data_IF_088880911542
#
_entry.id   IF_088880911542
#
_cell.length_a   1.000
_cell.length_b   1.000
_cell.length_c   1.000
_cell.angle_alpha   90.00
_cell.angle_beta   90.00
_cell.angle_gamma   90.00
#
_symmetry.space_group_name_H-M   'P 1'
#
loop_
_entity.id
_entity.type
_entity.pdbx_description
1 polymer ?
#
# COMPACT_ATOMS: atom_id res chain seq x y z
N UNK A 1 32.65 50.54 -17.75
CA UNK A 1 31.31 49.72 -17.00
C UNK A 1 31.17 48.16 -17.03
N UNK A 2 32.39 47.75 -17.39
CA UNK A 2 31.82 46.59 -18.05
C UNK A 2 32.69 45.36 -17.40
N UNK A 3 32.72 44.76 -16.14
CA UNK A 3 33.74 44.58 -15.19
C UNK A 3 32.08 43.72 -14.94
N UNK A 4 31.32 43.82 -14.39
CA UNK A 4 29.80 42.96 -13.88
C UNK A 4 29.61 41.29 -14.66
N UNK A 5 29.49 41.92 -15.89
CA UNK A 5 28.78 40.52 -16.52
C UNK A 5 29.44 39.12 -16.82
N UNK A 6 31.17 39.59 -16.71
CA UNK A 6 32.19 38.75 -16.91
C UNK A 6 31.95 37.47 -15.38
N UNK A 7 31.80 37.88 -14.56
CA UNK A 7 31.65 37.30 -12.69
C UNK A 7 30.48 36.86 -13.07
N UNK A 8 29.32 37.45 -13.15
CA UNK A 8 27.83 36.61 -13.36
C UNK A 8 27.89 35.26 -13.82
N UNK A 9 28.76 35.27 -15.16
CA UNK A 9 29.06 34.67 -16.45
C UNK A 9 29.90 33.27 -15.79
N UNK A 10 31.24 33.57 -14.74
CA UNK A 10 31.51 32.83 -14.52
C UNK A 10 30.89 31.96 -13.19
N UNK A 11 30.11 32.31 -12.55
CA UNK A 11 29.54 31.94 -11.37
C UNK A 11 28.02 31.38 -11.85
N UNK A 12 27.53 31.34 -13.05
CA UNK A 12 26.67 30.42 -13.42
C UNK A 12 27.45 29.34 -14.47
N UNK A 13 28.55 29.68 -14.53
CA UNK A 13 29.71 28.29 -15.43
C UNK A 13 29.61 27.40 -14.31
N UNK A 14 30.09 27.81 -12.74
CA UNK A 14 30.37 27.12 -12.18
C UNK A 14 29.60 26.56 -11.07
N UNK A 15 28.26 27.10 -11.40
CA UNK A 15 27.38 26.32 -10.85
C UNK A 15 26.70 24.88 -12.05
N UNK A 16 26.63 25.55 -13.37
CA UNK A 16 26.70 24.36 -14.04
C UNK A 16 27.25 23.05 -14.15
N UNK A 17 28.82 23.41 -14.03
CA UNK A 17 29.66 22.23 -13.48
C UNK A 17 29.10 21.38 -12.18
N UNK A 18 28.51 22.16 -11.13
CA UNK A 18 28.46 21.89 -10.12
C UNK A 18 27.24 20.79 -10.12
N UNK A 19 26.14 21.17 -11.06
CA UNK A 19 25.13 20.54 -11.21
C UNK A 19 25.14 19.28 -12.06
N UNK A 20 26.01 19.52 -12.86
CA UNK A 20 26.39 18.36 -13.91
C UNK A 20 26.98 17.36 -12.89
N UNK A 21 28.03 17.45 -11.93
CA UNK A 21 28.82 16.47 -11.17
C UNK A 21 27.88 16.37 -10.46
N UNK A 22 26.71 16.68 -10.14
CA UNK A 22 25.45 16.05 -9.32
C UNK A 22 24.64 15.21 -9.47
N UNK A 23 24.51 15.50 -11.35
CA UNK A 23 23.63 14.55 -12.08
C UNK A 23 24.49 13.31 -12.15
N UNK A 24 25.14 13.27 -12.82
CA UNK A 24 26.72 12.34 -12.86
C UNK A 24 26.56 11.34 -11.64
N UNK A 25 26.89 11.90 -10.20
CA UNK A 25 26.49 11.06 -9.35
C UNK A 25 25.15 10.52 -8.74
N UNK A 26 23.99 10.91 -9.36
CA UNK A 26 22.85 10.45 -8.82
C UNK A 26 22.56 9.25 -10.25
N UNK A 27 22.89 9.50 -11.69
CA UNK A 27 22.95 8.69 -12.29
C UNK A 27 23.50 7.00 -11.71
N UNK A 28 24.53 7.52 -11.36
CA UNK A 28 25.74 6.37 -10.93
C UNK A 28 25.06 5.37 -9.68
N UNK A 29 24.40 6.24 -8.81
CA UNK A 29 23.41 6.07 -7.55
C UNK A 29 22.11 5.15 -7.68
N UNK A 30 21.80 5.32 -9.19
CA UNK A 30 20.66 4.55 -9.66
C UNK A 30 20.66 3.43 -10.08
N UNK A 31 22.00 3.30 -11.21
CA UNK A 31 22.36 2.18 -11.63
C UNK A 31 22.93 1.01 -10.77
N UNK A 32 23.70 1.62 -9.31
CA UNK A 32 24.15 0.93 -8.53
C UNK A 32 22.75 -0.02 -7.77
N UNK A 33 21.70 0.88 -7.30
CA UNK A 33 20.31 0.84 -6.77
C UNK A 33 19.42 -0.65 -7.54
N UNK A 34 19.66 -0.21 -9.07
CA UNK A 34 19.35 -1.92 -9.60
C UNK A 34 20.24 -2.59 -10.29
N UNK A 35 20.90 -2.59 -9.67
CA UNK A 35 21.50 -4.04 -9.83
C UNK A 35 21.33 -4.78 -8.40
N UNK A 36 21.50 -4.07 -7.14
CA UNK A 36 21.40 -4.50 -5.65
C UNK A 36 19.74 -4.88 -5.87
N UNK A 37 18.58 -4.52 -6.66
CA UNK A 37 17.22 -4.88 -6.60
C UNK A 37 17.37 -6.32 -7.37
N UNK A 38 18.09 -5.84 -8.69
CA UNK A 38 17.95 -7.18 -9.19
C UNK A 38 18.89 -8.75 -8.89
N UNK A 39 19.95 -7.86 -8.07
CA UNK A 39 20.02 -9.38 -7.40
C UNK A 39 19.63 -10.00 -5.85
N UNK A 40 18.78 -9.02 -5.76
CA UNK A 40 18.07 -9.26 -4.76
C UNK A 40 16.34 -9.86 -4.71
N UNK A 41 16.15 -9.78 -6.00
CA UNK A 41 15.10 -10.57 -6.88
C UNK A 41 15.57 -12.25 -7.23
N UNK A 42 17.07 -12.34 -7.78
CA UNK A 42 17.74 -13.13 -7.98
C UNK A 42 17.49 -14.39 -6.78
N UNK A 43 17.94 -13.87 -5.34
CA UNK A 43 17.95 -14.32 -3.91
C UNK A 43 16.57 -14.98 -4.12
N UNK A 44 15.57 -13.84 -4.05
CA UNK A 44 13.94 -14.53 -3.50
C UNK A 44 13.08 -15.61 -4.39
N UNK A 45 13.79 -15.53 -5.77
CA UNK A 45 13.18 -16.50 -6.85
C UNK A 45 13.88 -17.85 -6.57
N UNK A 46 15.13 -18.17 -6.07
CA UNK A 46 15.19 -19.47 -5.82
C UNK A 46 14.74 -20.06 -4.42
N UNK A 47 13.97 -19.31 -3.62
CA UNK A 47 13.32 -19.89 -2.46
C UNK A 47 11.84 -20.43 -2.40
N UNK A 48 11.34 -20.49 -3.56
CA UNK A 48 9.56 -20.75 -3.87
C UNK A 48 9.30 -22.15 -4.40
N UNK A 49 9.89 -23.53 -3.80
CA UNK A 49 9.65 -24.43 -4.47
C UNK A 49 9.40 -25.38 -2.59
N UNK A 50 8.39 -25.43 -2.51
CA UNK A 50 7.19 -26.58 -2.18
C UNK A 50 6.05 -26.24 -1.85
N UNK A 51 5.47 -26.79 -2.59
CA UNK A 51 3.81 -27.53 -2.55
C UNK A 51 2.90 -27.81 -1.33
N UNK A 52 2.45 -27.24 -0.56
CA UNK A 52 1.16 -28.08 0.40
C UNK A 52 0.26 -26.86 -0.01
N UNK A 53 -0.81 -27.71 -0.03
CA UNK A 53 -2.09 -26.93 0.07
C UNK A 53 -2.62 -26.86 1.76
N UNK A 54 -2.23 -26.09 2.44
CA UNK A 54 -2.45 -25.01 3.70
C UNK A 54 -2.83 -23.68 2.55
N UNK A 55 -3.82 -22.88 3.13
CA UNK A 55 -4.12 -21.37 2.79
C UNK A 55 -3.39 -20.55 3.51
N UNK A 56 -1.62 -20.77 2.68
CA UNK A 56 -0.54 -19.72 3.31
C UNK A 56 -0.60 -18.41 3.53
N UNK A 57 -0.63 -18.28 4.85
CA UNK A 57 -1.23 -16.75 5.32
C UNK A 57 0.31 -16.48 4.76
N UNK A 58 0.34 -15.25 4.43
CA UNK A 58 1.39 -14.44 3.43
C UNK A 58 1.96 -14.08 4.27
N UNK A 59 2.93 -13.97 5.52
CA UNK A 59 3.12 -12.96 6.61
C UNK A 59 3.29 -11.45 6.04
N UNK A 60 2.80 -10.72 6.67
CA UNK A 60 2.88 -9.30 6.77
C UNK A 60 4.66 -8.77 6.51
N UNK A 61 4.87 -8.20 5.71
CA UNK A 61 6.39 -7.39 5.93
C UNK A 61 6.40 -6.65 7.18
N UNK A 62 7.66 -5.99 7.35
CA UNK A 62 7.62 -5.13 8.88
C UNK A 62 7.13 -4.00 7.81
N UNK A 63 6.92 -2.34 8.57
CA UNK A 63 6.60 -1.30 7.86
C UNK A 63 7.51 -0.65 7.25
N UNK A 64 9.15 -0.97 7.78
CA UNK A 64 10.06 -0.69 7.35
C UNK A 64 10.84 -0.86 5.86
N UNK A 65 10.05 -2.30 5.16
CA UNK A 65 9.93 -3.12 3.93
C UNK A 65 9.19 -2.61 2.94
N UNK A 66 7.72 -2.29 3.56
CA UNK A 66 6.74 -2.14 2.79
C UNK A 66 6.79 -1.36 2.15
N UNK A 67 6.96 -1.26 0.64
CA UNK A 67 6.88 -0.23 -0.67
C UNK A 67 5.51 -0.31 -0.91
N UNK A 68 4.94 0.71 -1.56
CA UNK A 68 3.63 0.89 -2.69
C UNK A 68 3.96 0.55 -4.15
N UNK A 69 3.15 -0.36 -4.11
CA UNK A 69 3.07 -0.30 -5.97
C UNK A 69 3.08 0.77 -6.68
N UNK A 70 2.30 1.18 -8.01
CA UNK A 70 2.12 2.05 -8.69
C UNK A 70 0.64 2.23 -8.15
N UNK A 71 0.04 1.11 -8.59
CA UNK A 71 -1.65 1.18 -8.90
C UNK A 71 -2.03 1.85 -7.23
N UNK A 72 -1.53 1.53 -5.99
CA UNK A 72 -1.43 1.89 -4.46
C UNK A 72 -0.95 3.34 -4.20
N UNK A 73 0.28 3.62 -5.17
CA UNK A 73 0.13 4.99 -5.00
C UNK A 73 -1.24 6.19 -5.92
N UNK A 74 -1.90 5.39 -7.00
CA UNK A 74 -2.82 5.96 -7.69
C UNK A 74 -3.94 5.97 -6.60
N UNK A 75 -4.12 4.66 -5.91
CA UNK A 75 -5.41 4.50 -5.29
C UNK A 75 -6.02 5.87 -4.02
N UNK A 76 -4.14 5.75 -3.15
CA UNK A 76 -4.51 6.43 -1.98
C UNK A 76 -3.65 7.61 -2.53
N UNK A 77 -3.43 8.59 -3.70
CA UNK A 77 -2.58 9.61 -3.49
C UNK A 77 -3.38 10.87 -2.51
N UNK A 78 -5.08 10.81 -2.48
CA UNK A 78 -6.09 12.06 -1.97
C UNK A 78 -4.93 11.73 -0.47
N UNK A 79 -5.19 10.70 0.08
CA UNK A 79 -4.59 10.30 1.63
C UNK A 79 -3.05 10.56 2.24
N UNK A 80 -1.98 10.31 1.08
CA UNK A 80 -0.76 10.48 0.74
C UNK A 80 -0.66 12.05 1.42
N UNK A 81 -1.41 12.97 0.73
CA UNK A 81 -1.04 14.60 0.67
C UNK A 81 -2.06 15.06 2.19
N UNK A 82 -2.75 14.16 3.04
CA UNK A 82 -2.72 15.34 4.19
C UNK A 82 -1.66 15.45 4.98
N UNK A 83 -1.99 16.23 5.20
CA UNK A 83 -0.82 16.83 6.76
C UNK A 83 -0.48 15.31 7.80
N UNK A 84 0.58 15.23 8.44
CA UNK A 84 0.84 14.29 9.78
C UNK A 84 0.71 12.89 9.06
N UNK A 85 -0.24 12.59 7.72
CA UNK A 85 -0.29 11.26 7.54
C UNK A 85 0.41 10.48 6.82
N UNK A 86 0.99 11.36 5.36
CA UNK A 86 2.21 10.74 4.04
C UNK A 86 2.41 9.51 4.04
N UNK A 87 3.65 9.51 3.25
CA UNK A 87 4.03 8.10 2.48
C UNK A 87 3.81 6.78 3.82
N UNK A 88 4.87 7.61 5.34
CA UNK A 88 5.51 6.80 6.11
C UNK A 88 4.34 5.94 6.78
N UNK A 89 3.10 6.85 6.97
CA UNK A 89 1.90 6.24 8.25
C UNK A 89 1.42 5.38 6.77
N UNK A 90 0.73 5.50 5.56
CA UNK A 90 0.59 4.76 4.49
C UNK A 90 0.87 3.29 4.71
N UNK A 91 2.52 3.37 4.51
CA UNK A 91 3.58 2.39 4.32
C UNK A 91 3.40 1.55 6.12
N UNK A 92 3.19 1.97 7.06
CA UNK A 92 2.35 1.70 8.65
C UNK A 92 1.36 0.99 8.59
N UNK A 93 0.14 1.83 7.80
CA UNK A 93 -1.03 1.16 7.85
C UNK A 93 -1.10 -0.55 6.47
N UNK A 94 -0.15 -0.13 5.38
CA UNK A 94 -0.35 -1.29 4.65
C UNK A 94 0.73 -2.83 4.99
N UNK A 95 1.37 -2.47 6.54
CA UNK A 95 2.09 -3.34 7.66
C UNK A 95 1.49 -3.90 8.55
N UNK A 96 0.29 -3.45 8.93
CA UNK A 96 -1.05 -3.30 9.68
C UNK A 96 -1.73 -5.03 9.58
N UNK A 97 -2.05 -6.12 10.49
CA UNK A 97 -3.34 -6.13 10.72
C UNK A 97 -3.98 -6.21 11.37
N UNK A 98 -5.05 -6.11 11.06
CA UNK A 98 -6.52 -5.86 12.31
C UNK A 98 -7.28 -7.26 12.02
N UNK A 99 -8.01 -7.38 13.57
CA UNK A 99 -9.00 -8.07 13.31
C UNK A 99 -10.44 -7.79 13.60
N UNK A 100 -11.84 -8.25 13.03
CA UNK A 100 -12.97 -7.41 12.77
C UNK A 100 -13.66 -8.72 13.81
N UNK A 101 -14.15 -8.55 15.28
CA UNK A 101 -15.46 -9.52 15.34
C UNK A 101 -16.88 -9.20 15.77
N UNK A 102 -17.14 -9.47 14.76
CA UNK A 102 -18.96 -9.44 13.92
C UNK A 102 -18.63 -8.62 13.07
N UNK A 103 -19.23 -8.83 11.76
CA UNK A 103 -19.94 -8.32 10.51
C UNK A 103 -21.29 -7.88 10.11
N UNK A 104 -21.54 -7.86 11.35
CA UNK A 104 -22.59 -6.82 12.00
C UNK A 104 -22.75 -5.07 12.16
N UNK A 105 -23.61 -4.30 12.27
CA UNK A 105 -24.17 -3.05 11.91
C UNK A 105 -22.69 -2.07 12.34
N UNK A 106 -22.43 -2.73 13.15
CA UNK A 106 -20.72 -1.83 13.78
C UNK A 106 -19.67 -2.44 12.61
N UNK A 107 -18.98 -3.44 12.61
CA UNK A 107 -18.28 -4.23 11.65
C UNK A 107 -18.32 -4.24 10.59
N UNK A 108 -19.56 -3.76 9.83
CA UNK A 108 -19.80 -3.85 8.33
C UNK A 108 -19.12 -2.39 8.09
N UNK A 109 -19.16 -0.93 8.22
CA UNK A 109 -18.94 -0.16 7.88
C UNK A 109 -17.27 0.12 8.52
N UNK A 110 -16.93 -0.19 9.53
CA UNK A 110 -15.54 -0.46 9.78
C UNK A 110 -14.55 -0.96 8.84
N UNK A 111 -15.18 -2.26 8.50
CA UNK A 111 -14.40 -3.54 7.72
C UNK A 111 -14.50 -2.74 6.37
N UNK A 112 -15.49 -2.09 5.56
CA UNK A 112 -15.20 -1.58 4.81
C UNK A 112 -14.58 -0.59 4.44
N UNK A 113 -13.93 0.61 5.64
CA UNK A 113 -13.30 1.77 5.60
C UNK A 113 -11.95 1.50 6.06
N UNK A 114 -11.23 0.66 6.77
CA UNK A 114 -10.07 -0.14 7.01
C UNK A 114 -9.51 -0.61 5.86
N UNK A 115 -10.67 -1.45 4.70
CA UNK A 115 -9.70 -1.93 3.57
C UNK A 115 -9.93 -0.91 2.49
N UNK A 116 -10.20 0.21 2.48
CA UNK A 116 -10.38 0.95 1.74
C UNK A 116 -9.08 1.74 1.95
N UNK A 117 -8.94 2.15 2.95
CA UNK A 117 -7.72 2.98 3.61
C UNK A 117 -6.30 2.35 3.20
N UNK A 118 -6.35 1.03 2.97
CA UNK A 118 -5.32 -0.05 2.31
C UNK A 118 -4.74 -0.31 3.49
N UNK A 119 -5.21 -1.19 4.83
CA UNK A 119 -4.73 -2.52 5.65
C UNK A 119 -3.83 -3.56 4.70
N UNK A 120 -2.85 -3.86 5.52
CA UNK A 120 -2.17 -4.72 4.84
C UNK A 120 -3.37 -6.54 4.72
N UNK A 121 -3.77 -6.37 6.17
CA UNK A 121 -4.53 -7.58 6.59
C UNK A 121 -5.75 -7.26 7.04
N UNK A 122 -6.63 -7.73 6.59
CA UNK A 122 -8.61 -7.35 7.42
C UNK A 122 -8.77 -9.38 7.82
N UNK A 123 -8.59 -9.60 8.84
CA UNK A 123 -9.35 -10.79 9.13
C UNK A 123 -11.11 -10.36 10.11
N UNK A 124 -11.90 -11.10 9.61
CA UNK A 124 -13.19 -10.57 9.81
C UNK A 124 -13.84 -12.35 10.13
N UNK A 125 -14.27 -11.96 11.86
CA UNK A 125 -14.67 -13.35 12.13
C UNK A 125 -16.34 -13.24 12.29
N UNK A 126 -17.29 -14.09 12.20
CA UNK A 126 -18.54 -13.78 12.43
C UNK A 126 -19.41 -15.38 12.21
N UNK A 127 -20.03 -15.52 13.13
CA UNK A 127 -20.66 -16.76 12.96
C UNK A 127 -22.47 -17.20 12.48
N UNK A 128 -22.78 -15.73 12.33
CA UNK A 128 -24.26 -15.76 11.56
C UNK A 128 -24.25 -15.72 10.19
N UNK A 129 -25.48 -15.96 9.38
CA UNK A 129 -25.53 -15.71 8.26
C UNK A 129 -26.35 -14.07 7.87
N UNK A 130 -26.49 -13.81 6.95
CA UNK A 130 -27.16 -12.55 6.34
C UNK A 130 -28.88 -13.04 6.21
N UNK A 131 -28.87 -12.01 6.80
CA UNK A 131 -30.54 -11.62 6.76
C UNK A 131 -31.37 -10.37 6.38
N UNK A 132 -32.13 -10.51 5.47
CA UNK A 132 -32.69 -9.62 4.54
C UNK A 132 -33.02 -8.06 5.67
N UNK A 133 -33.92 -8.36 7.21
CA UNK A 133 -34.06 -7.62 8.26
C UNK A 133 -32.98 -7.05 8.44
N UNK A 134 -31.88 -7.37 8.54
CA UNK A 134 -30.37 -6.75 9.29
C UNK A 134 -29.81 -5.81 7.91
N UNK A 135 -30.08 -6.06 6.52
CA UNK A 135 -29.56 -5.10 5.54
C UNK A 135 -29.61 -3.64 5.25
N UNK A 136 -30.81 -2.81 6.15
CA UNK A 136 -30.34 -1.47 6.97
C UNK A 136 -29.66 -0.59 7.55
N UNK A 137 -28.75 -1.42 8.27
CA UNK A 137 -27.63 -1.47 8.86
C UNK A 137 -26.54 -1.97 8.67
N UNK A 138 -26.87 -3.09 7.73
CA UNK A 138 -25.14 -3.80 7.26
C UNK A 138 -25.18 -3.96 6.51
N UNK A 139 -24.38 -2.71 5.63
CA UNK A 139 -24.24 -2.15 4.49
C UNK A 139 -23.17 -2.72 3.56
N UNK A 140 -22.52 -3.52 4.18
CA UNK A 140 -21.50 -4.48 3.49
C UNK A 140 -22.14 -6.06 3.12
N UNK A 141 -23.43 -6.34 3.32
CA UNK A 141 -23.90 -7.07 2.84
C UNK A 141 -24.98 -7.34 2.16
N UNK A 142 -25.80 -8.10 1.06
CA UNK A 142 -26.80 -7.24 -0.05
C UNK A 142 -27.68 -8.74 0.24
N UNK A 143 -28.89 -8.32 -0.72
CA UNK A 143 -29.68 -9.36 -0.67
C UNK A 143 -29.40 -10.36 -1.09
N UNK A 144 -28.43 -10.37 -2.20
CA UNK A 144 -28.64 -11.66 -3.29
C UNK A 144 -27.50 -12.45 -2.82
N UNK A 145 -27.23 -11.95 -1.15
CA UNK A 145 -26.31 -12.98 -0.43
C UNK A 145 -26.98 -13.37 0.88
N UNK A 146 -28.35 -12.97 0.86
CA UNK A 146 -28.99 -13.81 1.84
C UNK A 146 -28.79 -15.51 2.39
N UNK A 147 -28.37 -15.80 3.90
CA UNK A 147 -28.22 -17.11 4.49
C UNK A 147 -27.09 -17.64 3.72
N UNK A 148 -26.10 -16.20 3.34
CA UNK A 148 -24.69 -16.65 3.22
C UNK A 148 -23.53 -16.23 4.59
N UNK A 149 -22.99 -16.73 5.19
CA UNK A 149 -22.51 -16.60 6.49
C UNK A 149 -21.64 -15.11 6.04
N UNK A 150 -22.15 -14.45 7.04
CA UNK A 150 -21.72 -13.10 7.13
C UNK A 150 -20.20 -12.65 7.08
N UNK A 151 -19.13 -13.58 7.57
CA UNK A 151 -17.65 -13.58 7.44
C UNK A 151 -17.43 -13.90 5.69
N UNK A 152 -18.06 -14.39 5.38
CA UNK A 152 -17.58 -15.07 4.04
C UNK A 152 -18.48 -13.67 3.08
N UNK A 153 -19.66 -13.54 3.43
CA UNK A 153 -20.12 -11.85 2.95
C UNK A 153 -19.20 -11.06 2.44
N UNK A 154 -19.22 -11.09 3.68
CA UNK A 154 -17.97 -9.21 4.15
C UNK A 154 -16.40 -9.44 3.04
N UNK A 155 -16.17 -10.53 3.36
CA UNK A 155 -14.86 -10.79 2.59
C UNK A 155 -15.40 -10.52 1.20
N UNK A 156 -16.41 -11.13 0.83
CA UNK A 156 -16.65 -10.57 -0.89
C UNK A 156 -16.35 -8.96 -1.12
N UNK A 157 -17.27 -8.50 -0.05
CA UNK A 157 -17.30 -6.97 -0.32
C UNK A 157 -15.58 -6.25 -0.57
N UNK A 158 -15.28 -6.90 1.02
CA UNK A 158 -13.36 -6.13 1.07
C UNK A 158 -12.60 -6.50 0.40
N UNK A 159 -12.68 -7.46 -0.49
CA UNK A 159 -12.13 -8.09 -1.54
C UNK A 159 -11.68 -7.21 -2.90
N UNK A 160 -13.18 -6.27 -3.08
CA UNK A 160 -12.70 -5.18 -4.06
C UNK A 160 -12.02 -4.10 -3.96
N UNK A 161 -11.46 -3.79 -2.72
CA UNK A 161 -11.10 -2.59 -1.94
C UNK A 161 -9.57 -2.83 -1.97
N UNK A 162 -9.14 -4.30 -1.69
CA UNK A 162 -7.72 -4.89 -1.22
C UNK A 162 -7.26 -5.14 -2.73
N UNK A 163 -6.42 -4.55 -3.07
CA UNK A 163 -5.40 -4.90 -4.29
C UNK A 163 -4.33 -6.00 -3.94
#
# INVERSE_FOLDING_TARGET
METTNSRDLQLVLEKNEKLNKENEQLKLRVEQLEQELNHLKSKYSLNQSSDITTTTIKPLAPAARVNLTLTEYARYGRQLILAGFGLSAQKKLKSTSILIVGAGGLGAPAAIYLAACGIGRLGIVDYDVVEISNLHRQVIHNESRAGLSKAQSAKKTVEGYIN
#
